data_IF_572766231373
#
_entry.id   IF_572766231373
#
_cell.length_a   1.000
_cell.length_b   1.000
_cell.length_c   1.000
_cell.angle_alpha   90.00
_cell.angle_beta   90.00
_cell.angle_gamma   90.00
#
_symmetry.space_group_name_H-M   'P 1'
#
loop_
_entity.id
_entity.type
_entity.pdbx_description
1 polymer ?
#
# COMPACT_ATOMS: atom_id res chain seq x y z
N UNK A 1 14.04 14.91 11.55
CA UNK A 1 13.13 14.30 10.53
C UNK A 1 13.14 13.02 10.11
N UNK A 2 11.97 12.57 9.39
CA UNK A 2 12.11 11.19 8.52
C UNK A 2 12.08 11.57 7.55
N UNK A 3 12.69 10.89 6.31
CA UNK A 3 12.15 10.37 5.24
C UNK A 3 11.53 8.82 4.76
N UNK A 4 10.50 8.75 4.16
CA UNK A 4 10.29 7.96 3.38
C UNK A 4 9.77 7.97 2.10
N UNK A 5 10.59 6.95 1.16
CA UNK A 5 10.43 6.63 -0.31
C UNK A 5 9.55 5.52 -0.69
N UNK A 6 8.70 6.01 -1.63
CA UNK A 6 7.73 4.81 -2.25
C UNK A 6 7.84 4.92 -3.76
N UNK A 7 7.67 3.81 -4.42
CA UNK A 7 7.77 3.44 -5.62
C UNK A 7 6.22 3.47 -6.07
N UNK A 8 5.78 4.57 -7.14
CA UNK A 8 4.62 4.66 -7.76
C UNK A 8 4.49 3.55 -8.91
N UNK A 9 3.70 2.72 -8.64
CA UNK A 9 3.58 1.76 -9.95
C UNK A 9 1.63 1.44 -10.37
N UNK A 10 1.44 0.41 -11.02
CA UNK A 10 0.40 -0.28 -11.06
C UNK A 10 0.56 -1.94 -11.14
N UNK A 11 0.14 -2.45 -9.95
CA UNK A 11 0.05 -3.84 -9.69
C UNK A 11 -1.04 -4.96 -10.00
N UNK A 12 -0.45 -5.58 -10.19
CA UNK A 12 -1.62 -6.37 -11.18
C UNK A 12 -2.88 -7.42 -10.40
N UNK A 13 -3.75 -7.03 -10.63
CA UNK A 13 -5.04 -7.69 -9.87
C UNK A 13 -4.63 -9.36 -9.70
N UNK A 14 -4.13 -10.31 -10.44
CA UNK A 14 -3.62 -11.85 -10.33
C UNK A 14 -3.24 -11.74 -9.30
N UNK A 15 -1.81 -10.84 -9.08
CA UNK A 15 -1.16 -10.52 -7.85
C UNK A 15 -1.38 -11.27 -6.69
N UNK A 16 -2.78 -10.13 -6.17
CA UNK A 16 -3.49 -10.59 -5.56
C UNK A 16 -4.50 -11.73 -5.13
N UNK A 17 -5.13 -12.11 -6.45
CA UNK A 17 -5.76 -13.44 -6.69
C UNK A 17 -5.09 -14.57 -5.67
N UNK A 18 -3.61 -14.52 -6.17
CA UNK A 18 -2.65 -15.84 -6.37
C UNK A 18 -1.58 -15.55 -4.75
N UNK A 19 -1.95 -14.37 -4.23
CA UNK A 19 -1.65 -14.65 -2.72
C UNK A 19 -0.10 -13.85 -2.90
N UNK A 20 0.72 -13.56 -3.97
CA UNK A 20 1.27 -13.01 -4.04
C UNK A 20 1.59 -11.37 -3.02
N UNK A 21 0.51 -10.76 -3.51
CA UNK A 21 -0.02 -9.59 -2.64
C UNK A 21 -0.64 -9.75 -1.33
N UNK A 22 0.00 -10.16 0.04
CA UNK A 22 -0.11 -10.79 0.97
C UNK A 22 -1.32 -9.61 1.81
N UNK A 23 -2.50 -9.91 2.45
CA UNK A 23 -3.28 -9.34 3.49
C UNK A 23 -3.15 -9.94 4.66
N UNK A 24 -3.23 -8.76 5.60
CA UNK A 24 -3.67 -9.25 7.16
C UNK A 24 -4.98 -8.63 7.82
N UNK A 25 -5.73 -8.32 7.03
CA UNK A 25 -6.89 -7.83 7.26
C UNK A 25 -8.44 -8.24 6.00
N UNK A 26 -9.06 -8.64 6.93
CA UNK A 26 -10.72 -9.17 6.05
C UNK A 26 -11.02 -8.10 6.20
N UNK A 27 -11.96 -7.56 4.63
CA UNK A 27 -12.87 -6.34 4.02
C UNK A 27 -13.96 -6.36 4.46
N UNK A 28 -14.73 -6.03 4.56
CA UNK A 28 -16.24 -5.56 5.00
C UNK A 28 -16.85 -5.50 3.95
N UNK A 29 -17.78 -6.04 4.06
CA UNK A 29 -18.64 -6.45 1.96
C UNK A 29 -19.48 -4.80 2.30
N UNK A 30 -20.23 -4.47 3.01
CA UNK A 30 -20.48 -3.09 2.98
C UNK A 30 -19.96 -2.13 2.64
N UNK A 31 -18.53 -2.33 2.49
CA UNK A 31 -17.27 -0.91 2.38
C UNK A 31 -16.97 -1.12 1.27
N UNK A 32 -16.84 -2.63 0.56
CA UNK A 32 -15.97 -3.17 -0.62
C UNK A 32 -17.22 -2.90 -1.56
N UNK A 33 -18.28 -2.97 -1.72
CA UNK A 33 -19.68 -2.84 -2.28
C UNK A 33 -19.56 -0.71 -2.68
N UNK A 34 -19.39 -0.01 -1.45
CA UNK A 34 -19.66 1.46 -1.69
C UNK A 34 -18.14 1.76 -2.64
N UNK A 35 -16.79 0.77 -2.29
CA UNK A 35 -15.77 0.81 -3.31
C UNK A 35 -15.51 0.70 -4.63
N UNK A 36 -16.22 0.09 -4.60
CA UNK A 36 -16.49 -1.34 -5.85
C UNK A 36 -17.47 -0.18 -6.57
N UNK A 37 -18.67 0.26 -6.09
CA UNK A 37 -19.23 1.56 -7.31
C UNK A 37 -18.74 2.54 -7.34
N UNK A 38 -17.79 3.38 -6.73
CA UNK A 38 -16.73 4.11 -6.74
C UNK A 38 -16.09 4.27 -8.05
N UNK A 39 -15.78 3.16 -7.82
CA UNK A 39 -14.26 2.56 -9.49
C UNK A 39 -15.35 2.59 -10.33
N UNK A 40 -16.40 1.59 -10.21
CA UNK A 40 -17.11 1.51 -11.58
C UNK A 40 -17.10 2.53 -12.36
N UNK A 41 -18.11 3.58 -11.23
CA UNK A 41 -18.59 5.14 -12.05
C UNK A 41 -17.66 6.29 -12.48
N UNK A 42 -16.12 6.03 -11.82
CA UNK A 42 -15.07 7.11 -11.58
C UNK A 42 -14.33 6.90 -12.81
N UNK A 43 -14.26 5.66 -13.44
CA UNK A 43 -13.55 4.83 -14.12
C UNK A 43 -11.98 4.86 -13.72
N UNK A 44 -11.75 5.39 -12.34
CA UNK A 44 -10.67 5.41 -11.80
C UNK A 44 -10.34 5.16 -10.59
N UNK A 45 -8.80 4.64 -10.11
CA UNK A 45 -8.32 4.48 -8.79
C UNK A 45 -7.87 5.94 -7.87
N UNK A 46 -8.87 6.62 -7.26
CA UNK A 46 -9.14 7.52 -6.29
C UNK A 46 -7.75 7.67 -5.28
N UNK A 47 -7.15 6.46 -5.03
CA UNK A 47 -6.15 7.17 -4.10
C UNK A 47 -5.18 5.42 -4.55
N UNK A 48 -3.96 5.40 -3.90
CA UNK A 48 -2.57 4.43 -4.15
C UNK A 48 -3.26 3.42 -2.89
N UNK A 49 -3.08 2.21 -3.14
CA UNK A 49 -2.64 1.13 -2.16
C UNK A 49 -1.33 1.12 -1.90
N UNK A 50 -1.17 1.66 0.06
CA UNK A 50 -0.21 1.39 0.40
C UNK A 50 0.37 -0.56 0.30
N UNK A 51 1.82 -0.70 -0.20
CA UNK A 51 2.19 -1.95 -0.32
C UNK A 51 3.96 -1.85 0.28
N UNK A 52 3.90 -2.82 0.59
CA UNK A 52 5.47 -3.01 1.32
C UNK A 52 6.15 -4.03 0.68
N UNK A 53 7.24 -3.99 0.30
CA UNK A 53 8.59 -5.10 -0.35
C UNK A 53 9.56 -5.28 0.71
N UNK A 54 10.22 -6.34 0.85
CA UNK A 54 11.67 -6.83 1.23
C UNK A 54 12.50 -6.09 0.28
N UNK A 55 13.55 -5.19 0.94
CA UNK A 55 14.19 -4.22 0.76
C UNK A 55 14.94 -4.85 -0.29
N UNK A 56 15.68 -4.87 -1.84
CA UNK A 56 16.52 -5.15 -2.79
C UNK A 56 17.40 -4.33 -3.23
N UNK A 57 18.83 -4.26 -2.80
CA UNK A 57 20.00 -2.79 -3.31
C UNK A 57 19.67 -2.50 -4.72
N UNK A 58 19.68 -3.59 -5.33
CA UNK A 58 19.47 -2.84 -6.66
C UNK A 58 18.47 -1.73 -7.32
N UNK A 59 17.44 -1.74 -6.34
CA UNK A 59 15.76 -0.82 -6.76
C UNK A 59 16.17 0.07 -5.51
N UNK A 60 17.07 0.11 -4.48
CA UNK A 60 17.55 1.25 -4.02
C UNK A 60 18.43 2.02 -4.42
N UNK A 61 19.20 1.86 -5.23
CA UNK A 61 20.67 2.60 -6.04
C UNK A 61 19.50 3.00 -6.97
N UNK A 62 18.58 2.65 -7.62
CA UNK A 62 17.92 3.41 -8.74
C UNK A 62 17.16 4.38 -7.93
N UNK A 63 16.45 3.82 -7.25
CA UNK A 63 15.94 5.02 -6.64
C UNK A 63 16.70 6.48 -6.56
N UNK A 64 17.84 6.32 -5.41
CA UNK A 64 18.69 7.32 -4.66
C UNK A 64 19.52 7.31 -6.32
N UNK A 65 19.45 6.98 -7.24
CA UNK A 65 20.11 8.07 -8.65
C UNK A 65 19.02 8.92 -9.31
N UNK A 66 17.75 8.35 -9.35
CA UNK A 66 16.81 9.10 -9.51
C UNK A 66 16.34 10.15 -8.76
N UNK A 67 16.50 10.40 -7.38
CA UNK A 67 16.38 11.45 -6.63
C UNK A 67 17.24 12.36 -6.64
N UNK A 68 18.81 12.11 -7.39
CA UNK A 68 19.54 13.68 -7.68
C UNK A 68 19.44 14.41 -8.76
N UNK A 69 18.38 13.47 -9.35
CA UNK A 69 17.37 14.77 -10.44
C UNK A 69 17.00 15.79 -10.21
N UNK A 70 16.29 16.48 -11.05
CA UNK A 70 15.39 17.59 -10.94
C UNK A 70 13.85 16.68 -10.35
N UNK A 71 13.14 17.01 -9.27
CA UNK A 71 11.64 16.60 -8.80
C UNK A 71 10.52 17.25 -9.87
N UNK A 72 9.93 16.37 -10.70
CA UNK A 72 8.61 16.83 -11.15
C UNK A 72 7.85 17.66 -10.26
N UNK A 73 7.84 17.42 -9.24
CA UNK A 73 7.36 18.25 -7.92
C UNK A 73 7.71 18.15 -6.75
N UNK A 74 7.70 19.08 -6.23
CA UNK A 74 8.56 19.98 -4.78
C UNK A 74 7.41 20.58 -4.29
N UNK A 75 6.79 20.52 -2.94
CA UNK A 75 6.19 21.53 -1.89
C UNK A 75 6.45 20.78 -1.14
N UNK A 76 6.07 22.01 -0.09
CA UNK A 76 5.42 21.45 1.56
C UNK A 76 4.37 22.10 2.19
N UNK A 77 3.57 20.89 2.60
CA UNK A 77 2.37 20.58 2.56
C UNK A 77 1.81 21.62 4.14
N UNK A 78 0.59 21.90 4.24
CA UNK A 78 -0.02 22.57 5.31
C UNK A 78 0.86 22.13 6.74
N UNK A 79 0.71 20.77 6.81
CA UNK A 79 1.13 19.94 7.74
C UNK A 79 3.09 20.26 8.12
N UNK A 80 3.30 21.26 7.22
CA UNK A 80 5.24 21.09 7.49
C UNK A 80 5.72 19.73 6.57
N UNK A 81 4.69 19.16 6.10
CA UNK A 81 5.81 17.96 5.07
C UNK A 81 5.59 18.53 3.95
N UNK A 82 7.51 17.82 3.26
CA UNK A 82 7.75 18.09 2.11
C UNK A 82 7.53 17.11 1.34
N UNK A 83 6.66 17.17 0.01
CA UNK A 83 6.51 16.18 -0.69
C UNK A 83 7.22 16.41 -2.05
N UNK A 84 8.28 15.34 -2.79
CA UNK A 84 9.06 15.38 -3.87
C UNK A 84 8.58 13.91 -4.52
N UNK A 85 8.82 14.53 -6.29
CA UNK A 85 8.47 13.28 -6.70
C UNK A 85 8.90 13.60 -8.11
N UNK A 86 9.30 11.87 -8.43
CA UNK A 86 10.46 12.41 -9.29
C UNK A 86 9.88 11.16 -10.93
N UNK A 87 10.07 10.67 -11.68
CA UNK A 87 9.61 10.14 -13.02
C UNK A 87 11.02 9.36 -13.29
N UNK A 88 10.82 8.25 -13.24
CA UNK A 88 11.56 6.79 -13.62
C UNK A 88 11.14 6.69 -15.28
N UNK A 89 11.80 6.73 -15.94
CA UNK A 89 11.68 6.49 -17.54
C UNK A 89 12.38 6.13 -18.45
N UNK A 90 13.81 5.84 -17.83
CA UNK A 90 14.98 5.16 -18.60
C UNK A 90 14.61 3.83 -18.30
N UNK A 91 14.60 3.14 -19.59
CA UNK A 91 14.51 2.21 -19.61
C UNK A 91 15.58 0.41 -18.83
N UNK A 92 16.86 1.28 -19.20
CA UNK A 92 17.65 0.29 -17.75
C UNK A 92 17.16 0.41 -16.64
N UNK A 93 16.71 1.63 -16.07
CA UNK A 93 16.11 1.86 -14.40
C UNK A 93 15.16 0.86 -14.51
N UNK A 94 14.25 1.00 -15.41
CA UNK A 94 12.44 -0.12 -15.66
C UNK A 94 13.22 -1.28 -15.58
N UNK A 95 14.24 -2.00 -15.80
CA UNK A 95 14.12 -3.44 -16.20
C UNK A 95 15.30 -3.48 -15.12
N UNK A 96 15.95 -2.96 -13.98
CA UNK A 96 16.36 -3.06 -12.89
C UNK A 96 15.58 -3.52 -12.43
N UNK A 97 14.42 -2.30 -12.21
CA UNK A 97 13.39 -2.31 -10.72
C UNK A 97 12.67 -3.67 -10.96
N UNK A 98 12.36 -4.16 -12.23
CA UNK A 98 11.43 -5.03 -12.97
C UNK A 98 12.23 -6.30 -12.08
N UNK A 99 13.21 -6.62 -12.72
CA UNK A 99 14.11 -7.95 -12.49
C UNK A 99 14.23 -8.01 -10.78
N UNK A 100 14.38 -6.93 -10.02
CA UNK A 100 14.39 -6.80 -8.84
C UNK A 100 13.11 -7.23 -7.89
N UNK A 101 12.25 -6.84 -8.87
CA UNK A 101 10.58 -7.03 -8.20
C UNK A 101 10.65 -8.92 -8.42
N UNK A 102 10.90 -9.31 -9.06
CA UNK A 102 11.46 -11.02 -10.01
C UNK A 102 11.28 -11.52 -8.75
N UNK A 103 12.41 -10.94 -7.95
CA UNK A 103 13.13 -11.96 -6.55
C UNK A 103 12.43 -11.53 -5.51
N UNK A 104 11.35 -10.96 -5.36
CA UNK A 104 10.64 -10.80 -3.97
C UNK A 104 9.35 -11.35 -4.39
N UNK A 105 9.02 -12.54 -3.46
CA UNK A 105 8.17 -13.89 -3.56
C UNK A 105 6.79 -13.69 -2.93
N UNK A 106 6.43 -11.95 -2.11
CA UNK A 106 5.49 -11.55 -2.05
C UNK A 106 5.67 -9.71 -1.36
N UNK A 107 4.82 -9.19 -2.13
CA UNK A 107 4.06 -8.24 -1.14
C UNK A 107 2.92 -8.23 -0.38
N UNK A 108 3.17 -6.87 0.49
CA UNK A 108 2.14 -7.13 1.50
C UNK A 108 1.32 -5.54 1.96
N UNK A 109 -0.09 -5.48 1.63
CA UNK A 109 -0.97 -4.38 2.21
C UNK A 109 -0.74 -4.26 3.31
N UNK A 110 0.12 -2.79 3.53
CA UNK A 110 0.08 -1.90 4.65
C UNK A 110 -1.73 -1.05 5.13
N UNK A 111 -1.48 -0.66 4.22
CA UNK A 111 -2.93 0.38 4.17
C UNK A 111 -3.76 0.13 2.98
N UNK A 112 -5.06 0.39 2.39
CA UNK A 112 -5.73 -0.01 1.63
C UNK A 112 -6.87 -1.26 1.15
N UNK A 113 -7.05 -1.92 2.38
CA UNK A 113 -7.59 -3.66 1.85
C UNK A 113 -8.73 -3.63 1.24
N UNK A 114 -9.82 -2.28 1.42
CA UNK A 114 -11.17 -2.41 0.95
C UNK A 114 -10.66 -2.11 -0.55
N UNK A 115 -9.98 -0.88 -0.79
CA UNK A 115 -9.71 -0.80 -2.08
C UNK A 115 -8.83 -1.55 -2.61
N UNK A 116 -8.15 -1.98 -2.30
CA UNK A 116 -7.47 -3.26 -3.09
C UNK A 116 -8.72 -4.32 -3.69
N UNK A 117 -9.08 -4.84 -2.82
CA UNK A 117 -10.17 -5.72 -3.08
C UNK A 117 -11.23 -5.69 -3.62
N UNK A 118 -11.85 -3.92 -3.54
CA UNK A 118 -12.78 -3.56 -4.64
C UNK A 118 -12.20 -3.44 -5.96
N UNK A 119 -10.66 -2.80 -6.19
CA UNK A 119 -9.97 -2.50 -7.87
C UNK A 119 -10.11 -4.10 -8.17
N UNK A 120 -9.47 -5.08 -6.94
CA UNK A 120 -9.78 -6.83 -8.45
C UNK A 120 -10.98 -6.99 -8.37
N UNK A 121 -12.55 -7.03 -7.54
CA UNK A 121 -13.34 -6.79 -8.25
C UNK A 121 -14.25 -6.29 -9.28
N UNK A 122 -13.84 -5.39 -9.11
CA UNK A 122 -13.96 -4.71 -10.98
C UNK A 122 -13.15 -5.37 -11.61
N UNK A 123 -11.81 -5.27 -11.81
CA UNK A 123 -11.32 -5.78 -12.70
C UNK A 123 -11.76 -7.42 -13.24
N UNK A 124 -11.91 -7.76 -12.46
CA UNK A 124 -12.42 -9.51 -12.54
C UNK A 124 -13.98 -9.23 -13.26
N UNK A 125 -14.64 -8.61 -12.97
CA UNK A 125 -16.30 -8.23 -13.45
C UNK A 125 -15.67 -7.95 -14.76
N UNK A 126 -15.34 -6.93 -15.47
CA UNK A 126 -14.84 -6.55 -16.13
C UNK A 126 -14.27 -7.20 -17.66
N UNK A 127 -13.43 -8.44 -17.19
CA UNK A 127 -13.24 -9.60 -17.52
C UNK A 127 -14.21 -10.20 -17.79
N UNK A 128 -15.03 -10.61 -17.09
CA UNK A 128 -16.24 -11.11 -17.13
C UNK A 128 -16.94 -10.77 -18.36
N UNK A 129 -17.33 -9.49 -18.58
CA UNK A 129 -18.11 -8.21 -19.31
C UNK A 129 -17.15 -8.34 -20.79
N UNK A 130 -15.61 -8.84 -20.99
CA UNK A 130 -14.87 -8.98 -21.90
C UNK A 130 -14.31 -9.89 -22.05
N UNK A 131 -14.88 -11.13 -23.04
CA UNK A 131 -14.80 -12.52 -22.85
C UNK A 131 -13.01 -12.47 -23.61
N UNK A 132 -13.02 -11.55 -24.55
CA UNK A 132 -11.76 -11.32 -25.51
C UNK A 132 -10.56 -10.47 -24.66
N UNK A 133 -10.35 -10.09 -23.53
CA UNK A 133 -9.52 -9.00 -22.61
C UNK A 133 -7.64 -10.07 -22.82
N UNK A 134 -7.13 -9.23 -22.98
CA UNK A 134 -5.61 -9.80 -24.00
C UNK A 134 -4.98 -9.94 -22.43
N UNK A 135 -5.15 -8.85 -21.34
CA UNK A 135 -3.93 -8.77 -20.00
C UNK A 135 -3.46 -7.12 -20.14
N UNK A 136 -3.74 -6.89 -21.06
CA UNK A 136 -2.88 -5.28 -21.33
C UNK A 136 -3.99 -4.56 -20.99
N UNK A 137 -5.08 -4.92 -20.68
CA UNK A 137 -6.07 -3.46 -20.21
C UNK A 137 -5.89 -2.89 -19.01
N UNK A 138 -6.07 -1.91 -18.36
CA UNK A 138 -5.99 -1.00 -17.76
C UNK A 138 -6.74 -1.53 -16.36
N UNK A 139 -8.14 -2.27 -16.30
CA UNK A 139 -8.39 -2.80 -14.94
C UNK A 139 -8.32 -4.39 -15.12
N UNK A 140 -6.74 -4.69 -15.60
CA UNK A 140 -5.90 -5.54 -14.54
C UNK A 140 -5.24 -5.20 -13.81
N UNK A 141 -5.06 -3.87 -13.74
CA UNK A 141 -3.57 -3.38 -13.03
C UNK A 141 -4.59 -1.99 -11.99
N UNK A 142 -4.04 -1.92 -10.61
CA UNK A 142 -4.63 -0.91 -9.84
C UNK A 142 -3.38 -0.04 -9.57
N UNK A 143 -3.65 0.94 -8.72
CA UNK A 143 -2.43 1.85 -8.23
C UNK A 143 -1.86 1.71 -7.17
N UNK A 144 -0.67 1.66 -7.14
CA UNK A 144 0.05 1.76 -5.35
C UNK A 144 1.21 2.20 -5.41
N UNK A 145 1.62 2.40 -4.65
CA UNK A 145 2.54 2.92 -3.55
C UNK A 145 3.76 2.09 -2.85
N UNK A 146 4.51 1.33 -3.31
CA UNK A 146 5.31 0.25 -2.69
C UNK A 146 6.47 1.02 -1.92
N UNK A 147 6.64 -0.01 -0.58
CA UNK A 147 7.70 0.96 0.31
C UNK A 147 8.41 -0.11 0.70
N UNK A 148 10.24 0.29 0.47
CA UNK A 148 10.72 -0.60 1.14
C UNK A 148 10.53 -1.08 2.37
N UNK A 149 10.78 -2.15 2.87
CA UNK A 149 10.57 -2.63 4.72
C UNK A 149 11.52 -2.11 5.35
N UNK A 150 12.33 -1.44 5.46
CA UNK A 150 13.37 -0.82 6.25
C UNK A 150 13.38 1.05 6.70
N UNK A 151 12.07 1.41 5.32
CA UNK A 151 12.00 2.51 5.69
C UNK A 151 10.31 2.42 6.36
N UNK A 152 9.63 1.50 6.41
CA UNK A 152 8.64 1.15 7.80
C UNK A 152 8.91 1.52 9.20
N UNK A 153 7.75 2.18 9.44
CA UNK A 153 7.71 2.63 10.74
C UNK A 153 6.22 2.00 11.12
N UNK A 154 6.54 1.04 12.47
CA UNK A 154 5.08 0.65 12.95
C UNK A 154 4.55 1.69 14.23
N UNK A 155 3.70 2.41 14.02
CA UNK A 155 2.91 3.31 15.34
C UNK A 155 1.97 2.44 16.01
N UNK A 156 2.45 3.04 17.03
CA UNK A 156 1.34 2.54 18.51
C UNK A 156 -0.07 2.67 18.09
N UNK A 157 -0.79 1.93 17.78
CA UNK A 157 -2.54 2.12 17.98
C UNK A 157 -2.83 2.26 19.55
N UNK A 158 -2.77 3.26 20.31
CA UNK A 158 -3.37 4.01 21.23
C UNK A 158 -4.75 3.56 22.00
N UNK A 159 -4.94 2.68 22.74
CA UNK A 159 -6.72 2.89 23.16
C UNK A 159 -6.78 4.02 24.37
N UNK A 160 -7.82 4.73 23.60
CA UNK A 160 -8.57 5.59 25.24
C UNK A 160 -9.28 5.24 26.06
N UNK A 161 -9.18 4.91 26.98
CA UNK A 161 -10.57 4.24 27.94
C UNK A 161 -10.80 5.41 28.81
N UNK A 162 -12.66 5.75 28.89
CA UNK A 162 -13.47 6.29 29.43
C UNK A 162 -12.69 6.51 30.69
N UNK A 163 -12.82 5.43 31.34
CA UNK A 163 -12.38 5.19 32.80
C UNK A 163 -12.39 4.25 33.20
N UNK A 164 -12.35 3.61 34.53
CA UNK A 164 -11.46 2.54 34.74
C UNK A 164 -12.22 1.47 35.54
N UNK A 165 -13.79 1.84 34.90
CA UNK A 165 -14.86 1.06 35.20
C UNK A 165 -14.61 0.70 37.40
N UNK A 166 -14.34 2.03 37.72
CA UNK A 166 -14.29 1.68 39.74
C UNK A 166 -13.39 1.50 39.90
N UNK A 167 -12.27 0.83 39.07
CA UNK A 167 -10.67 0.49 39.85
C UNK A 167 -9.80 1.35 39.83
N UNK A 168 -8.79 1.69 41.38
CA UNK A 168 -8.01 2.53 40.90
C UNK A 168 -6.73 1.94 39.97
N UNK A 169 -5.92 2.90 39.69
CA UNK A 169 -4.77 2.74 38.60
C UNK A 169 -3.83 1.46 38.93
N UNK A 170 -3.99 1.35 40.34
CA UNK A 170 -2.83 -0.07 40.47
C UNK A 170 -3.71 -1.02 40.60
N UNK A 171 -4.68 -1.09 40.96
CA UNK A 171 -6.15 -2.66 40.31
C UNK A 171 -6.23 -2.42 38.95
N UNK A 172 -6.21 -1.68 38.21
CA UNK A 172 -6.43 -1.37 37.01
C UNK A 172 -4.91 -2.39 36.53
N UNK A 173 -3.97 -1.86 36.78
CA UNK A 173 -2.06 -1.96 36.12
C UNK A 173 -2.40 -3.58 36.73
N UNK A 174 -2.35 -4.27 37.69
CA UNK A 174 -2.93 -5.79 38.79
C UNK A 174 -3.76 -6.59 37.53
N UNK A 175 -4.51 -6.55 37.53
CA UNK A 175 -5.43 -6.99 35.70
C UNK A 175 -5.00 -7.06 34.77
N UNK A 176 -4.02 -6.41 34.40
CA UNK A 176 -3.33 -6.04 33.01
C UNK A 176 -2.23 -7.31 33.09
N UNK A 177 -1.64 -7.01 34.34
CA UNK A 177 -0.57 -8.07 34.51
C UNK A 177 -0.77 -9.62 34.17
N UNK A 178 -2.05 -9.73 34.73
CA UNK A 178 -2.63 -11.29 34.55
C UNK A 178 -2.79 -11.55 33.46
N UNK A 179 -3.00 -10.52 32.30
CA UNK A 179 -3.17 -10.74 31.15
C UNK A 179 -2.29 -10.62 29.96
N UNK A 180 -1.27 -9.88 30.47
CA UNK A 180 -0.61 -9.53 29.33
C UNK A 180 0.77 -8.90 30.17
N UNK A 181 1.69 -9.25 29.33
CA UNK A 181 3.50 -8.75 29.78
C UNK A 181 3.05 -7.44 29.63
N UNK A 182 3.23 -6.63 31.02
CA UNK A 182 3.67 -4.94 30.58
C UNK A 182 4.45 -4.26 31.05
#
# INVERSE_FOLDING_TARGET
GRTQTGIVACSDIDDYQNNIIKKHENTRESKEQDRIRHVDATDAHTGPIFLVYRQIESIRQVVENVKKQTPIYSFVADDGIKHEAWLIDQKSDLDVIKAGFEQIPATYIADGHHRCASAVKVGLKRRQENPGFTGDEEYNRFLSVLFPDDEMMIMDYNRVVKDLNGLSKEEFMAKLNDLFEV
#
